data_IF_594641380235
#
_entry.id   IF_594641380235
#
_cell.length_a   1.000
_cell.length_b   1.000
_cell.length_c   1.000
_cell.angle_alpha   90.00
_cell.angle_beta   90.00
_cell.angle_gamma   90.00
#
_symmetry.space_group_name_H-M   'P 1'
#
loop_
_entity.id
_entity.type
_entity.pdbx_description
1 polymer ?
#
# COMPACT_ATOMS: atom_id res chain seq x y z
N UNK A 1 -10.74 -7.85 -0.35
CA UNK A 1 -9.57 -8.69 -0.87
C UNK A 1 -9.85 -10.09 -1.80
N UNK A 2 -8.55 -10.09 -2.82
CA UNK A 2 -9.23 -11.24 -3.31
C UNK A 2 -8.01 -12.28 -3.91
N UNK A 3 -8.13 -13.09 -3.07
CA UNK A 3 -6.70 -14.44 -3.02
C UNK A 3 -6.79 -14.49 -4.26
N UNK A 4 -7.63 -15.44 -5.03
CA UNK A 4 -8.00 -15.43 -6.53
C UNK A 4 -6.86 -14.65 -7.61
N UNK A 5 -6.95 -13.21 -7.28
CA UNK A 5 -6.92 -12.36 -8.20
C UNK A 5 -5.45 -11.53 -7.72
N UNK A 6 -5.12 -11.80 -6.44
CA UNK A 6 -3.92 -11.20 -5.56
C UNK A 6 -3.73 -9.92 -5.18
N UNK A 7 -4.82 -9.63 -4.73
CA UNK A 7 -4.88 -7.99 -3.88
C UNK A 7 -5.07 -7.98 -2.65
N UNK A 8 -5.36 -7.07 -2.14
CA UNK A 8 -5.26 -6.29 -0.80
C UNK A 8 -6.09 -4.90 -1.44
N UNK A 9 -7.38 -4.68 -0.51
CA UNK A 9 -7.90 -3.30 -0.90
C UNK A 9 -7.75 -3.01 0.53
N UNK A 10 -7.50 -1.55 0.56
CA UNK A 10 -7.73 -0.82 2.22
C UNK A 10 -8.11 0.75 1.73
N UNK A 11 -9.59 0.98 1.83
CA UNK A 11 -10.68 1.86 2.02
C UNK A 11 -10.50 2.54 2.87
N UNK A 12 -11.15 3.94 2.83
CA UNK A 12 -10.80 5.05 3.68
C UNK A 12 -10.01 4.77 4.89
N UNK A 13 -8.93 5.02 4.30
CA UNK A 13 -7.66 5.62 5.34
C UNK A 13 -7.28 6.81 5.85
N UNK A 14 -8.15 6.64 7.16
CA UNK A 14 -8.69 7.67 8.13
C UNK A 14 -7.49 7.25 9.24
N UNK A 15 -6.87 6.24 9.54
CA UNK A 15 -5.61 6.60 9.97
C UNK A 15 -4.92 5.42 10.50
N UNK A 16 -3.54 5.34 10.53
CA UNK A 16 -3.07 4.63 11.84
C UNK A 16 -2.30 5.14 12.69
N UNK A 17 -2.04 6.08 12.56
CA UNK A 17 -1.16 7.43 13.28
C UNK A 17 -1.22 8.66 12.98
N UNK A 18 -2.46 9.87 13.07
CA UNK A 18 -2.41 11.07 12.71
C UNK A 18 -1.80 12.38 13.92
N UNK A 19 -1.43 12.28 14.85
CA UNK A 19 -1.11 12.72 15.94
C UNK A 19 -0.66 12.30 16.61
N UNK A 20 0.35 13.31 17.28
CA UNK A 20 0.96 13.32 18.37
C UNK A 20 0.71 12.59 19.90
N UNK A 21 -0.90 12.17 20.06
CA UNK A 21 -1.95 12.30 20.80
C UNK A 21 -2.61 10.74 20.69
N UNK A 22 -2.64 10.21 19.62
CA UNK A 22 -2.92 9.26 18.47
C UNK A 22 -2.91 8.10 19.42
N UNK A 23 -3.81 7.53 20.24
CA UNK A 23 -3.71 6.44 21.11
C UNK A 23 -3.91 4.81 20.07
N UNK A 24 -3.88 5.23 18.93
CA UNK A 24 -4.00 4.05 17.86
C UNK A 24 -2.61 3.38 17.79
N UNK A 25 -2.01 1.95 17.14
CA UNK A 25 -1.29 1.48 16.99
C UNK A 25 -0.73 1.85 16.03
N UNK A 26 0.87 2.03 16.68
CA UNK A 26 1.77 2.23 15.31
C UNK A 26 1.73 1.64 14.19
N UNK A 27 1.60 2.38 13.13
CA UNK A 27 1.05 1.73 11.50
C UNK A 27 1.70 0.44 11.25
N UNK A 28 3.05 0.28 11.42
CA UNK A 28 3.69 -1.06 11.09
C UNK A 28 3.07 -2.08 11.79
N UNK A 29 2.23 -2.32 12.69
CA UNK A 29 1.33 -3.35 13.55
C UNK A 29 0.22 -3.50 12.89
N UNK A 30 -0.06 -2.56 11.40
CA UNK A 30 -1.22 -3.37 10.80
C UNK A 30 -0.85 -4.24 9.81
N UNK A 31 0.32 -4.70 9.94
CA UNK A 31 0.64 -5.75 9.09
C UNK A 31 0.57 -7.25 9.51
N UNK A 32 -0.14 -7.03 10.96
CA UNK A 32 -0.43 -8.81 11.51
C UNK A 32 -1.50 -8.50 11.47
N UNK A 33 -2.72 -7.22 11.45
CA UNK A 33 -3.88 -7.63 10.77
C UNK A 33 -3.95 -8.15 9.65
N UNK A 34 -3.25 -7.39 8.19
CA UNK A 34 -3.18 -7.52 6.62
C UNK A 34 -2.96 -9.18 6.34
N UNK A 35 -1.81 -9.55 7.42
CA UNK A 35 -1.63 -11.21 7.40
C UNK A 35 -2.76 -12.04 7.45
N UNK A 36 -2.99 -11.94 9.35
CA UNK A 36 -4.02 -12.67 9.81
C UNK A 36 -5.37 -12.47 8.68
N UNK A 37 -5.75 -11.44 7.96
CA UNK A 37 -7.04 -11.80 6.82
C UNK A 37 -6.84 -12.38 5.94
N UNK A 38 -5.13 -12.23 5.07
CA UNK A 38 -4.76 -12.85 4.09
C UNK A 38 -4.97 -14.17 4.02
N UNK A 39 -4.03 -14.89 5.64
CA UNK A 39 -3.98 -16.07 5.49
C UNK A 39 -5.41 -16.59 5.95
N UNK A 40 -6.07 -16.07 6.80
CA UNK A 40 -7.82 -16.68 6.77
C UNK A 40 -8.51 -16.57 5.35
N UNK A 41 -8.54 -16.11 4.18
CA UNK A 41 -9.03 -16.00 2.96
C UNK A 41 -8.20 -16.91 2.21
N UNK A 42 -6.80 -16.87 2.13
CA UNK A 42 -6.29 -18.00 1.74
C UNK A 42 -6.50 -19.26 2.46
N UNK A 43 -6.91 -19.70 3.12
CA UNK A 43 -7.37 -21.49 3.96
C UNK A 43 -8.05 -22.11 2.72
N UNK A 44 -7.57 -23.25 2.83
CA UNK A 44 -8.50 -23.65 1.65
C UNK A 44 -7.89 -23.84 0.30
N UNK A 45 -6.95 -23.19 -0.03
CA UNK A 45 -6.30 -22.68 -1.12
C UNK A 45 -4.80 -23.37 -1.09
N UNK A 46 -3.72 -23.23 -2.10
CA UNK A 46 -2.69 -23.53 -2.18
C UNK A 46 -1.88 -22.16 -2.74
N UNK A 47 -2.34 -20.87 -2.44
CA UNK A 47 -2.37 -19.30 -2.83
C UNK A 47 -1.77 -18.30 -2.09
N UNK A 48 -1.28 -19.12 -1.19
CA UNK A 48 -0.82 -17.88 0.30
C UNK A 48 -0.04 -17.00 -0.49
N UNK A 49 0.89 -17.54 -1.56
CA UNK A 49 2.04 -16.84 -1.97
C UNK A 49 1.90 -15.94 -2.87
N UNK A 50 0.32 -15.86 -3.49
CA UNK A 50 -0.25 -15.41 -4.74
C UNK A 50 -0.60 -13.78 -4.49
N UNK A 51 -0.11 -13.50 -3.52
CA UNK A 51 -0.04 -11.89 -3.65
C UNK A 51 0.74 -10.93 -4.32
N UNK A 52 -0.12 -10.32 -4.96
CA UNK A 52 0.73 -8.99 -5.99
C UNK A 52 0.72 -7.50 -5.80
N UNK A 53 -0.47 -7.98 -5.45
CA UNK A 53 -0.77 -5.70 -4.89
C UNK A 53 -1.57 -5.68 -3.70
N UNK A 54 -1.46 -4.40 -3.39
CA UNK A 54 -1.86 -3.49 -2.35
C UNK A 54 -2.35 -2.38 -2.95
N UNK A 55 -3.44 -2.47 -2.52
CA UNK A 55 -3.80 -1.13 -3.20
C UNK A 55 -4.90 0.10 -1.20
N UNK A 56 -4.13 1.24 -1.51
CA UNK A 56 -4.76 1.98 -1.06
C UNK A 56 -5.64 3.21 -1.31
N UNK A 57 -6.90 2.82 -1.40
CA UNK A 57 -8.20 3.48 -2.25
C UNK A 57 -8.02 4.89 -0.90
N UNK A 58 -8.05 5.98 -1.39
CA UNK A 58 -9.10 7.24 -0.70
C UNK A 58 -8.11 7.51 -0.07
N UNK A 59 -6.65 7.61 -0.17
CA UNK A 59 -5.82 8.41 0.92
C UNK A 59 -6.30 9.38 1.75
N UNK A 60 -6.23 9.39 3.05
CA UNK A 60 -6.34 10.44 3.62
C UNK A 60 -5.64 11.46 4.73
N UNK A 61 -4.61 10.25 5.09
CA UNK A 61 -3.65 10.98 5.68
C UNK A 61 -2.70 12.39 5.40
N UNK A 62 -2.25 13.03 6.44
CA UNK A 62 -1.54 14.13 5.35
C UNK A 62 -0.26 14.21 5.08
N UNK A 63 0.41 13.32 6.25
CA UNK A 63 1.65 13.11 5.68
C UNK A 63 2.60 12.38 4.38
N UNK A 64 0.95 11.45 4.21
CA UNK A 64 1.16 10.75 3.08
C UNK A 64 0.55 11.41 2.06
N UNK A 65 -0.53 12.46 2.20
CA UNK A 65 -1.01 13.12 0.77
C UNK A 65 0.43 14.35 0.49
N UNK A 66 0.70 14.57 1.53
CA UNK A 66 1.98 15.52 1.01
C UNK A 66 3.16 14.70 0.30
N UNK A 67 4.06 13.56 0.72
CA UNK A 67 4.67 12.82 0.36
C UNK A 67 4.19 12.60 -1.55
N UNK A 68 2.89 12.39 -1.54
CA UNK A 68 1.78 12.21 -2.91
C UNK A 68 2.32 13.46 -3.69
N UNK A 69 2.12 14.11 -3.35
CA UNK A 69 2.16 15.74 -4.25
C UNK A 69 3.67 16.02 -4.26
N UNK A 70 4.64 15.88 -3.26
CA UNK A 70 6.23 16.26 -3.86
C UNK A 70 6.56 14.92 -5.06
N UNK A 71 6.25 13.64 -4.47
CA UNK A 71 6.55 12.68 -5.58
C UNK A 71 5.80 12.63 -6.80
N UNK A 72 4.71 13.62 -7.17
CA UNK A 72 4.13 13.53 -8.20
C UNK A 72 4.51 15.75 -9.17
N UNK A 73 4.96 15.96 -8.45
CA UNK A 73 5.48 17.38 -8.62
C UNK A 73 3.94 18.20 -8.58
N UNK A 74 3.35 18.23 -7.42
CA UNK A 74 2.17 18.44 -7.26
C UNK A 74 1.16 18.40 -8.06
N UNK A 75 1.19 17.26 -9.09
CA UNK A 75 0.00 16.87 -10.43
C UNK A 75 0.17 15.16 -10.58
N UNK A 76 -1.06 14.68 -9.92
CA UNK A 76 -1.44 13.62 -9.93
C UNK A 76 -2.21 13.57 -10.90
N UNK A 77 -2.12 12.22 -11.66
CA UNK A 77 -2.96 12.16 -12.75
C UNK A 77 -4.30 11.30 -12.82
N UNK A 78 -5.02 11.37 -13.29
CA UNK A 78 -6.17 10.44 -13.96
C UNK A 78 -5.11 8.74 -13.72
N UNK A 79 -6.02 7.76 -13.55
CA UNK A 79 -6.02 6.55 -14.23
C UNK A 79 -5.23 6.65 -15.72
N UNK A 80 -3.75 5.96 -16.15
CA UNK A 80 -3.28 4.93 -14.95
C UNK A 80 -2.43 5.74 -14.28
N UNK A 81 -2.12 7.12 -14.05
CA UNK A 81 -1.92 8.06 -13.38
C UNK A 81 -0.51 7.68 -13.27
N UNK A 82 0.57 7.95 -12.45
CA UNK A 82 2.16 7.78 -12.46
C UNK A 82 2.36 6.51 -11.59
N UNK A 83 3.85 6.08 -12.37
CA UNK A 83 4.08 4.67 -11.57
C UNK A 83 5.92 5.39 -11.61
N UNK A 84 6.09 4.75 -10.06
CA UNK A 84 7.49 4.75 -9.63
C UNK A 84 8.21 3.82 -9.13
N UNK A 85 9.58 3.18 -9.67
CA UNK A 85 10.13 2.26 -8.93
C UNK A 85 10.43 2.57 -7.95
N UNK A 86 10.71 1.17 -7.50
CA UNK A 86 11.12 1.04 -5.86
C UNK A 86 12.41 1.17 -5.13
N UNK A 87 13.33 1.83 -6.95
CA UNK A 87 14.52 1.99 -6.85
C UNK A 87 14.93 3.53 -6.89
N UNK A 88 13.70 4.27 -7.14
CA UNK A 88 13.78 5.69 -7.43
C UNK A 88 13.40 6.07 -5.12
N UNK A 89 13.66 7.64 -5.50
CA UNK A 89 13.99 8.62 -4.44
C UNK A 89 12.09 8.37 -3.88
N UNK A 90 11.25 8.72 -5.20
CA UNK A 90 10.11 8.77 -5.02
C UNK A 90 8.96 7.48 -4.71
N UNK A 91 9.59 6.64 -5.03
CA UNK A 91 8.76 4.88 -4.83
C UNK A 91 9.57 4.30 -2.99
N UNK A 92 11.09 4.87 -3.05
CA UNK A 92 11.56 4.96 -1.27
C UNK A 92 10.54 5.48 -0.33
N UNK A 93 10.58 6.94 -0.96
CA UNK A 93 9.50 7.89 -0.25
C UNK A 93 7.77 7.22 0.07
N UNK A 94 7.68 6.97 -0.79
CA UNK A 94 6.16 6.34 -0.78
C UNK A 94 6.13 4.91 0.00
N UNK A 95 7.07 4.04 -0.17
CA UNK A 95 6.50 3.33 0.98
C UNK A 95 7.12 3.38 2.22
N UNK A 96 7.71 4.69 2.73
CA UNK A 96 7.81 4.48 3.72
C UNK A 96 6.70 5.88 4.66
N UNK A 97 5.64 6.10 3.99
CA UNK A 97 4.61 7.02 4.18
C UNK A 97 4.13 5.98 5.34
N UNK A 98 3.15 6.73 6.33
CA UNK A 98 2.14 5.87 7.09
C UNK A 98 1.05 5.10 6.30
N UNK A 99 1.00 5.31 5.30
CA UNK A 99 0.19 3.88 4.14
C UNK A 99 0.92 2.80 3.32
N UNK A 100 2.41 3.20 2.93
CA UNK A 100 2.90 2.74 2.68
C UNK A 100 4.02 1.56 3.76
N UNK A 101 3.97 1.68 4.99
CA UNK A 101 5.10 0.99 5.83
C UNK A 101 4.07 -0.21 6.30
N UNK A 102 2.98 -0.15 6.51
CA UNK A 102 2.55 -1.78 6.83
C UNK A 102 2.58 -2.47 5.68
N UNK A 103 2.39 -2.25 4.32
CA UNK A 103 3.04 -3.10 3.44
C UNK A 103 4.74 -4.03 3.66
N UNK A 104 5.24 -2.71 3.74
CA UNK A 104 6.60 -2.90 3.74
C UNK A 104 7.46 -4.35 5.03
N UNK A 105 6.39 -3.77 6.22
CA UNK A 105 6.40 -4.51 7.19
C UNK A 105 5.74 -5.86 7.15
N UNK A 106 5.07 -5.88 6.27
CA UNK A 106 4.03 -7.01 6.04
C UNK A 106 4.94 -8.36 5.59
N UNK A 107 5.90 -8.00 4.42
CA UNK A 107 6.62 -8.71 3.66
C UNK A 107 7.90 -9.24 3.61
N UNK A 108 8.51 -8.64 4.73
CA UNK A 108 10.00 -8.11 5.64
C UNK A 108 9.54 -9.42 6.64
N UNK A 109 8.69 -9.91 7.51
CA UNK A 109 8.24 -10.44 8.28
C UNK A 109 7.71 -11.64 8.48
N UNK A 110 6.97 -11.79 7.49
CA UNK A 110 5.98 -12.95 7.02
C UNK A 110 6.33 -13.62 5.82
N UNK A 111 7.30 -14.67 6.19
CA UNK A 111 7.98 -16.00 5.41
C UNK A 111 6.81 -16.45 4.48
N UNK A 112 5.93 -16.89 5.10
CA UNK A 112 4.98 -17.68 4.71
C UNK A 112 3.90 -17.26 3.28
N UNK A 113 4.31 -15.85 3.24
CA UNK A 113 4.16 -15.19 1.78
C UNK A 113 4.87 -15.67 0.93
N UNK A 114 5.96 -16.23 1.08
CA UNK A 114 7.28 -15.87 0.24
C UNK A 114 8.55 -15.26 0.27
N UNK A 115 9.96 -15.18 -0.08
CA UNK A 115 10.26 -14.01 -0.39
C UNK A 115 10.14 -12.83 -1.42
N UNK A 116 9.17 -11.89 -0.80
CA UNK A 116 8.62 -11.15 -1.74
C UNK A 116 8.66 -9.58 -1.09
N UNK A 117 8.74 -8.89 -2.18
CA UNK A 117 9.06 -7.32 -1.77
C UNK A 117 8.11 -6.62 -2.93
N UNK A 118 7.85 -5.57 -2.64
CA UNK A 118 7.20 -4.09 -3.22
C UNK A 118 8.30 -3.78 -4.55
N UNK A 119 7.50 -4.14 -5.66
CA UNK A 119 8.75 -3.86 -7.22
C UNK A 119 8.72 -1.78 -7.67
N UNK A 120 7.55 -1.99 -7.24
CA UNK A 120 7.00 -0.03 -7.78
C UNK A 120 5.85 -0.12 -7.81
N UNK A 121 5.12 1.47 -7.45
CA UNK A 121 4.04 2.04 -6.70
C UNK A 121 3.62 2.89 -8.03
N UNK A 122 2.15 2.91 -8.15
CA UNK A 122 1.46 3.92 -8.74
C UNK A 122 0.25 4.31 -8.49
N UNK A 123 1.00 6.05 -8.65
CA UNK A 123 0.13 6.98 -7.89
C UNK A 123 -1.35 7.55 -9.02
N UNK A 124 -2.31 7.06 -8.37
CA UNK A 124 -3.26 8.47 -9.51
C UNK A 124 -4.38 8.90 -8.81
N UNK A 125 -4.92 9.46 -9.19
CA UNK A 125 -6.34 10.37 -8.61
C UNK A 125 -7.66 9.84 -9.32
N UNK A 126 -8.87 9.97 -8.43
CA UNK A 126 -10.21 9.81 -9.05
C UNK A 126 -10.95 10.99 -8.29
N UNK A 127 -11.83 11.35 -9.38
CA UNK A 127 -12.72 12.64 -8.41
C UNK A 127 -14.15 11.59 -8.31
N UNK A 128 -14.52 11.28 -7.05
CA UNK A 128 -15.70 11.11 -6.52
C UNK A 128 -16.85 11.43 -7.04
N UNK A 129 -18.40 11.33 -6.65
CA UNK A 129 -20.00 11.59 -7.02
C UNK A 129 -19.65 13.05 -6.26
N UNK A 130 -19.12 13.76 -5.17
CA UNK A 130 -19.16 14.90 -4.56
C UNK A 130 -18.03 15.81 -5.24
N UNK A 131 -17.42 15.78 -6.35
CA UNK A 131 -16.43 16.57 -7.32
C UNK A 131 -15.23 16.31 -5.88
N UNK A 132 -14.47 15.80 -4.82
CA UNK A 132 -13.70 15.81 -4.23
C UNK A 132 -12.64 15.02 -5.23
N UNK A 133 -11.50 15.76 -4.93
CA UNK A 133 -10.67 14.44 -5.52
C UNK A 133 -9.93 13.22 -4.32
N UNK A 134 -9.53 12.41 -4.74
CA UNK A 134 -8.95 11.34 -4.02
C UNK A 134 -8.26 10.73 -4.74
N UNK A 135 -6.73 10.37 -3.99
CA UNK A 135 -5.32 10.21 -4.16
C UNK A 135 -5.27 8.55 -4.01
N UNK A 136 -5.16 7.96 -4.72
CA UNK A 136 -4.64 6.33 -4.29
C UNK A 136 -3.43 5.95 -4.66
N UNK A 137 -2.94 4.76 -4.17
CA UNK A 137 -1.57 3.99 -3.98
C UNK A 137 -1.61 2.72 -4.26
N UNK A 138 -1.27 1.91 -5.23
CA UNK A 138 -0.98 0.69 -5.90
C UNK A 138 0.16 0.42 -5.89
N UNK A 139 0.27 -0.40 -5.05
CA UNK A 139 1.54 -0.88 -4.91
C UNK A 139 1.72 -2.49 -5.55
N UNK A 140 2.55 -2.81 -6.36
CA UNK A 140 3.25 -4.11 -6.97
C UNK A 140 3.96 -4.44 -6.14
N UNK A 141 3.73 -6.25 -5.85
CA UNK A 141 4.66 -7.01 -5.26
C UNK A 141 5.26 -8.53 -6.25
N UNK A 142 6.27 -8.41 -6.22
CA UNK A 142 7.09 -9.22 -6.95
C UNK A 142 7.93 -10.36 -6.30
N UNK A 143 8.50 -10.96 -6.40
CA UNK A 143 8.87 -12.27 -5.26
C UNK A 143 10.26 -11.06 -5.54
N UNK A 144 11.10 -11.73 -4.54
CA UNK A 144 12.92 -11.11 -4.45
C UNK A 144 13.59 -12.28 -5.06
N UNK A 145 14.40 -12.02 -6.10
CA UNK A 145 15.57 -12.65 -6.93
C UNK A 145 16.68 -13.00 -6.14
N UNK A 146 16.99 -12.09 -5.35
CA UNK A 146 18.36 -12.20 -5.07
C UNK A 146 19.36 -11.11 -5.83
N UNK A 147 20.83 -10.75 -5.04
CA UNK A 147 21.18 -10.08 -5.93
C UNK A 147 22.52 -10.54 -5.96
#
# INVERSE_FOLDING_TARGET
MSVQAGYISAENNESPVQQKNDTQPAPYKLSDVYVLQWQKLAAGSNKIKNLKYFIRKDVQNPDTLRIIDEATGNVAKEWPGTTFSMESDEGKALLRTPNGVGLAYMLIHKPELGVKVPTQVRVFKTTNKSGIVEKHLLFYIGDYKGA
#
